data_IF_570366893499
#
_entry.id   IF_570366893499
#
_cell.length_a   1.000
_cell.length_b   1.000
_cell.length_c   1.000
_cell.angle_alpha   90.00
_cell.angle_beta   90.00
_cell.angle_gamma   90.00
#
_symmetry.space_group_name_H-M   'P 1'
#
loop_
_entity.id
_entity.type
_entity.pdbx_description
1 polymer ?
#
# COMPACT_ATOMS: atom_id res chain seq x y z
N UNK A 1 -16.16 6.96 -13.20
CA UNK A 1 -15.81 5.89 -12.26
C UNK A 1 -14.77 5.97 -11.95
N UNK A 2 -15.01 5.54 -10.51
CA UNK A 2 -13.81 6.14 -9.59
C UNK A 2 -13.15 4.94 -9.24
N UNK A 3 -11.98 5.14 -8.45
CA UNK A 3 -10.94 4.00 -7.92
C UNK A 3 -10.29 4.31 -6.56
N UNK A 4 -10.30 3.83 -5.42
CA UNK A 4 -9.35 3.86 -4.44
C UNK A 4 -8.07 3.70 -4.71
N UNK A 5 -7.15 4.29 -5.05
CA UNK A 5 -5.64 3.72 -4.43
C UNK A 5 -4.96 3.49 -3.10
N UNK A 6 -4.52 2.80 -2.95
CA UNK A 6 -3.95 2.14 -1.61
C UNK A 6 -2.63 2.45 -1.77
N UNK A 7 -1.97 3.32 -1.48
CA UNK A 7 -0.07 3.56 -1.28
C UNK A 7 0.21 2.70 -0.57
N UNK A 8 1.45 1.97 -0.66
CA UNK A 8 2.61 1.47 0.28
C UNK A 8 2.46 1.32 1.62
N UNK A 9 1.12 0.15 1.79
CA UNK A 9 0.79 -0.15 3.30
C UNK A 9 1.19 -1.64 3.23
N UNK A 10 2.48 -1.14 3.78
CA UNK A 10 3.80 -2.45 3.89
C UNK A 10 4.27 -2.38 5.57
N UNK A 11 4.58 -3.04 5.52
CA UNK A 11 5.31 -3.72 6.59
C UNK A 11 7.06 -2.90 6.83
N UNK A 12 7.39 -2.58 5.78
CA UNK A 12 8.85 -1.43 6.25
C UNK A 12 8.54 -0.09 6.67
N UNK A 13 7.26 -0.01 7.26
CA UNK A 13 6.45 1.32 7.41
C UNK A 13 6.97 1.05 8.99
N UNK A 14 6.71 0.14 9.44
CA UNK A 14 6.31 -0.68 11.00
C UNK A 14 7.94 -0.71 11.33
N UNK A 15 8.91 -0.61 10.81
CA UNK A 15 10.40 -0.57 11.54
C UNK A 15 10.79 0.74 11.63
N UNK A 16 10.49 1.69 11.07
CA UNK A 16 10.55 2.93 11.03
C UNK A 16 10.49 4.14 12.25
N UNK A 17 10.97 4.62 12.68
CA UNK A 17 10.74 5.42 14.14
C UNK A 17 9.43 6.25 13.66
N UNK A 18 8.19 5.54 14.49
CA UNK A 18 6.65 6.15 14.21
C UNK A 18 6.61 7.60 15.38
N UNK A 19 7.43 7.46 16.05
CA UNK A 19 7.15 8.92 17.36
C UNK A 19 6.87 10.15 17.16
N UNK A 20 7.00 10.43 15.60
CA UNK A 20 6.92 12.07 15.37
C UNK A 20 5.48 11.49 13.60
N UNK A 21 4.94 10.37 14.25
CA UNK A 21 4.06 10.28 12.51
C UNK A 21 2.51 10.99 13.78
N UNK A 22 2.34 11.77 12.09
CA UNK A 22 0.80 12.65 12.37
C UNK A 22 -0.18 11.25 11.90
N UNK A 23 -1.51 11.39 12.03
CA UNK A 23 -2.83 10.71 12.06
C UNK A 23 -2.36 8.90 12.47
N UNK A 24 -2.71 9.00 14.04
CA UNK A 24 -2.57 7.77 14.40
C UNK A 24 -3.84 6.67 13.86
N UNK A 25 -5.42 6.82 13.68
CA UNK A 25 -5.99 6.37 12.62
C UNK A 25 -5.56 5.75 11.49
N UNK A 26 -4.76 6.59 10.86
CA UNK A 26 -4.54 6.53 8.93
C UNK A 26 -4.92 4.69 9.04
N UNK A 27 -4.45 4.22 9.64
CA UNK A 27 -4.65 2.43 8.64
C UNK A 27 -6.36 2.24 8.87
N UNK A 28 -7.03 2.81 9.94
CA UNK A 28 -8.38 2.16 10.10
C UNK A 28 -9.25 2.94 9.18
N UNK A 29 -8.92 4.42 9.36
CA UNK A 29 -9.43 5.03 8.24
C UNK A 29 -9.43 4.80 6.56
N UNK A 30 -8.16 3.97 6.59
CA UNK A 30 -7.67 3.10 5.29
C UNK A 30 -9.07 1.94 4.97
N UNK A 31 -8.90 1.13 6.04
CA UNK A 31 -10.03 0.45 5.93
C UNK A 31 -11.07 0.17 6.09
N UNK A 32 -11.29 1.27 6.42
CA UNK A 32 -13.15 1.72 6.51
C UNK A 32 -13.36 2.09 4.76
N UNK A 33 -12.36 2.51 4.26
CA UNK A 33 -12.20 3.13 2.67
C UNK A 33 -12.45 2.12 1.54
N UNK A 34 -11.86 0.98 2.00
CA UNK A 34 -11.55 -0.12 1.00
C UNK A 34 -12.31 -1.49 1.35
N UNK A 35 -13.26 -1.34 2.84
CA UNK A 35 -14.90 -1.97 2.85
C UNK A 35 -15.74 -1.35 2.15
N UNK A 36 -16.03 -0.42 2.60
CA UNK A 36 -16.74 0.66 1.57
C UNK A 36 -16.71 0.54 -0.13
N UNK A 37 -15.34 0.55 -0.50
CA UNK A 37 -14.99 -0.40 -2.20
C UNK A 37 -15.37 -1.63 -2.52
N UNK A 38 -15.47 -2.23 -1.34
CA UNK A 38 -15.77 -3.62 -1.77
C UNK A 38 -17.09 -3.66 -1.80
N UNK A 39 -17.55 -3.53 -0.38
CA UNK A 39 -18.93 -3.76 -0.69
C UNK A 39 -19.68 -3.06 -2.19
N UNK A 40 -19.45 -1.79 -2.09
CA UNK A 40 -19.98 -1.33 -3.72
C UNK A 40 -19.38 -1.41 -4.98
N UNK A 41 -18.45 -2.96 -4.94
CA UNK A 41 -18.21 -2.89 -5.97
C UNK A 41 -17.18 -2.15 -6.85
N UNK A 42 -16.29 -1.33 -5.91
CA UNK A 42 -15.90 0.02 -7.10
C UNK A 42 -14.55 -0.40 -6.42
N UNK A 43 -13.69 -0.16 -7.72
CA UNK A 43 -12.46 -0.68 -8.24
C UNK A 43 -11.36 -0.28 -6.73
N UNK A 44 -10.26 -0.92 -6.54
CA UNK A 44 -9.13 -0.71 -5.50
C UNK A 44 -8.30 -1.25 -6.30
N UNK A 45 -7.09 -0.16 -5.92
CA UNK A 45 -5.72 -0.56 -6.38
C UNK A 45 -4.96 -0.63 -5.28
N UNK A 46 -4.03 -1.39 -5.29
CA UNK A 46 -3.01 -1.21 -4.26
C UNK A 46 -1.93 -1.15 -5.34
N UNK A 47 -0.40 -0.39 -4.48
CA UNK A 47 0.92 0.20 -4.91
C UNK A 47 1.16 -0.48 -3.87
N UNK A 48 2.26 -1.43 -4.13
CA UNK A 48 3.03 -1.75 -3.69
C UNK A 48 4.62 -1.68 -4.04
N UNK A 49 5.84 -1.10 -3.25
CA UNK A 49 7.01 -0.69 -3.46
C UNK A 49 8.25 -1.17 -3.12
N UNK A 50 8.72 -1.85 -4.09
CA UNK A 50 9.68 -2.86 -3.89
C UNK A 50 11.03 -2.46 -4.28
N UNK A 51 11.57 -2.11 -3.35
CA UNK A 51 13.01 -1.15 -3.25
C UNK A 51 14.25 -2.11 -3.88
N UNK A 52 15.04 -1.33 -5.14
CA UNK A 52 16.47 -1.99 -5.03
C UNK A 52 17.52 -1.51 -4.71
N UNK A 53 17.31 -0.53 -3.70
CA UNK A 53 18.21 -0.31 -2.74
C UNK A 53 18.77 -1.79 -1.84
N UNK A 54 19.42 -1.85 -1.13
CA UNK A 54 19.72 -2.93 -0.18
C UNK A 54 19.46 -2.31 1.11
N UNK A 55 19.42 -0.86 1.45
CA UNK A 55 19.56 -0.63 2.54
C UNK A 55 17.96 -0.37 3.20
N UNK A 56 17.03 -0.09 2.03
CA UNK A 56 16.00 0.63 2.65
C UNK A 56 14.98 -0.65 2.82
N UNK A 57 14.33 -0.37 3.75
CA UNK A 57 12.85 -0.89 4.89
C UNK A 57 12.43 -1.71 3.95
N UNK A 58 12.31 -1.32 2.44
CA UNK A 58 11.32 -2.11 1.42
C UNK A 58 12.16 -3.55 0.02
N UNK A 59 13.47 -3.45 1.06
CA UNK A 59 13.95 -4.30 -0.16
C UNK A 59 14.03 -5.83 0.15
N UNK A 60 13.61 -6.49 1.56
CA UNK A 60 13.13 -7.49 1.79
C UNK A 60 12.20 -8.06 1.60
N UNK A 61 11.91 -9.16 1.71
CA UNK A 61 10.49 -9.98 1.44
C UNK A 61 9.37 -9.51 2.50
N UNK A 62 9.77 -9.16 3.60
CA UNK A 62 9.43 -9.27 4.94
C UNK A 62 9.00 -7.57 5.30
N UNK A 63 10.02 -6.93 4.25
CA UNK A 63 9.83 -5.18 4.36
C UNK A 63 8.44 -4.81 3.71
N UNK A 64 8.70 -5.51 2.44
CA UNK A 64 7.45 -5.10 0.94
C UNK A 64 6.13 -5.99 1.17
N UNK A 65 6.22 -6.66 2.01
CA UNK A 65 4.94 -7.57 2.70
C UNK A 65 4.03 -6.34 2.89
N UNK A 66 2.44 -6.72 2.78
CA UNK A 66 1.53 -5.84 3.22
C UNK A 66 1.45 -5.72 4.77
N UNK A 67 1.04 -4.85 5.11
CA UNK A 67 0.82 -4.97 6.74
C UNK A 67 -1.31 -5.62 6.48
N UNK A 68 -1.26 -6.09 7.52
CA UNK A 68 -2.42 -7.24 8.06
C UNK A 68 -3.56 -6.30 8.05
N UNK A 69 -4.36 -6.55 6.92
CA UNK A 69 -5.86 -6.02 6.49
C UNK A 69 -5.65 -5.40 5.32
N UNK A 70 -4.75 -5.07 4.61
CA UNK A 70 -4.11 -4.10 3.71
C UNK A 70 -3.72 -5.27 2.31
N UNK A 71 -3.70 -6.56 2.74
CA UNK A 71 -3.50 -7.41 1.23
C UNK A 71 -4.74 -7.62 0.55
N UNK A 72 -4.68 -7.56 -0.66
CA UNK A 72 -5.39 -7.59 -2.08
C UNK A 72 -6.10 -8.38 -2.00
N UNK A 73 -7.70 -8.66 -1.87
CA UNK A 73 -8.60 -9.42 -2.25
C UNK A 73 -8.74 -10.22 -4.06
N UNK A 74 -9.37 -11.69 -3.77
CA UNK A 74 -8.78 -11.50 -5.57
C UNK A 74 -9.99 -10.85 -6.27
N UNK A 75 -9.26 -10.43 -7.15
CA UNK A 75 -9.69 -9.54 -8.14
C UNK A 75 -9.16 -7.89 -8.38
N UNK A 76 -9.22 -7.62 -6.84
CA UNK A 76 -8.25 -6.30 -6.62
C UNK A 76 -7.06 -6.12 -7.58
N UNK A 77 -6.73 -4.80 -8.14
CA UNK A 77 -5.28 -4.94 -8.76
C UNK A 77 -4.06 -4.42 -7.66
N UNK A 78 -3.41 -5.02 -8.19
CA UNK A 78 -1.30 -4.67 -7.54
C UNK A 78 -0.76 -3.81 -8.47
N UNK A 79 -0.35 -3.21 -8.62
CA UNK A 79 1.05 -2.12 -9.12
C UNK A 79 2.23 -2.59 -8.10
N UNK A 80 3.47 -2.80 -9.16
CA UNK A 80 4.66 -2.26 -7.86
C UNK A 80 5.58 -1.57 -8.57
N UNK A 81 6.01 -0.67 -8.06
CA UNK A 81 6.66 0.35 -8.39
C UNK A 81 8.27 -0.04 -7.68
N UNK A 82 9.31 0.79 -7.97
CA UNK A 82 10.67 0.63 -7.60
C UNK A 82 11.30 2.29 -7.42
N UNK A 83 10.50 3.33 -7.48
CA UNK A 83 10.35 4.73 -7.49
C UNK A 83 8.93 5.50 -6.49
N UNK A 84 9.41 6.45 -5.74
CA UNK A 84 8.34 7.03 -5.45
C UNK A 84 7.10 7.14 -6.15
N UNK A 85 6.84 7.63 -7.63
CA UNK A 85 5.80 7.95 -8.07
C UNK A 85 5.11 6.38 -8.60
N UNK A 86 3.65 5.95 -8.22
CA UNK A 86 2.88 5.29 -8.75
C UNK A 86 2.93 4.67 -10.18
N UNK A 87 3.50 5.78 -10.85
CA UNK A 87 3.09 6.32 -12.13
C UNK A 87 4.30 5.85 -13.18
N UNK A 88 5.45 5.83 -12.89
CA UNK A 88 6.56 5.52 -13.46
C UNK A 88 7.28 4.36 -13.35
N UNK A 89 7.02 3.61 -14.76
CA UNK A 89 7.85 2.47 -14.94
C UNK A 89 6.66 1.18 -14.45
N UNK A 90 5.42 1.69 -14.36
CA UNK A 90 4.13 1.20 -13.98
C UNK A 90 3.45 1.14 -14.93
N UNK A 91 2.21 -0.07 -15.20
CA UNK A 91 0.93 0.16 -15.70
C UNK A 91 -0.12 0.91 -15.26
N UNK A 92 -0.12 1.81 -14.84
CA UNK A 92 -0.97 2.37 -13.96
C UNK A 92 -1.42 3.09 -14.42
#
# INVERSE_FOLDING_TARGET
MQALLVIDMEQGFMNADRSERNNPDAEKNILKLMDYFRETKQLIIHIQHLSTDPHSAFFTEEGYQFMEGFEPHPGEKVFQKHVNSAFIGTNL
#
